data_IF_414497139632
#
_entry.id   IF_414497139632
#
_cell.length_a   1.000
_cell.length_b   1.000
_cell.length_c   1.000
_cell.angle_alpha   90.00
_cell.angle_beta   90.00
_cell.angle_gamma   90.00
#
_symmetry.space_group_name_H-M   'P 1'
#
loop_
_entity.id
_entity.type
_entity.pdbx_description
1 polymer ?
#
# COMPACT_ATOMS: atom_id res chain seq x y z
N UNK A 1 -30.83 -14.16 43.53
CA UNK A 1 -30.88 -14.81 41.91
C UNK A 1 -31.03 -13.57 41.38
N UNK A 2 -30.67 -12.21 40.67
CA UNK A 2 -30.60 -11.69 39.28
C UNK A 2 -30.39 -11.94 38.18
N UNK A 3 -30.87 -11.87 37.05
CA UNK A 3 -31.08 -12.18 35.71
C UNK A 3 -30.10 -12.23 34.87
N UNK A 4 -29.77 -12.97 34.26
CA UNK A 4 -28.73 -12.76 32.97
C UNK A 4 -28.83 -12.18 32.26
N UNK A 5 -27.96 -10.75 31.75
CA UNK A 5 -28.07 -10.18 30.98
C UNK A 5 -26.75 -9.71 29.95
N UNK A 6 -25.84 -10.98 29.81
CA UNK A 6 -24.65 -11.44 29.29
C UNK A 6 -24.69 -12.34 27.60
N UNK A 7 -26.17 -12.81 27.25
CA UNK A 7 -25.94 -13.66 26.02
C UNK A 7 -26.49 -12.40 24.66
N UNK A 8 -26.94 -11.36 24.80
CA UNK A 8 -27.02 -10.67 23.71
C UNK A 8 -25.61 -9.79 22.59
N UNK A 9 -24.76 -8.95 23.55
CA UNK A 9 -23.52 -8.44 23.16
C UNK A 9 -22.75 -9.04 22.18
N UNK A 10 -22.22 -10.57 22.72
CA UNK A 10 -21.55 -11.38 21.81
C UNK A 10 -21.71 -11.17 20.48
N UNK A 11 -23.07 -11.28 20.07
CA UNK A 11 -23.65 -11.46 18.63
C UNK A 11 -23.46 -10.04 17.84
N UNK A 12 -23.58 -9.03 18.56
CA UNK A 12 -23.73 -7.74 17.82
C UNK A 12 -22.66 -7.48 17.06
N UNK A 13 -20.89 -8.08 17.15
CA UNK A 13 -19.97 -7.37 16.56
C UNK A 13 -19.56 -8.39 15.42
N UNK A 14 -19.92 -10.16 15.92
CA UNK A 14 -20.59 -10.82 14.53
C UNK A 14 -20.92 -10.55 13.30
N UNK A 15 -22.50 -10.30 13.60
CA UNK A 15 -23.17 -9.74 13.00
C UNK A 15 -22.83 -8.32 12.01
N UNK A 16 -21.66 -7.59 12.69
CA UNK A 16 -21.26 -6.11 12.14
C UNK A 16 -20.11 -7.06 11.47
N UNK A 17 -19.02 -7.78 11.71
CA UNK A 17 -18.34 -8.63 11.20
C UNK A 17 -19.09 -9.14 9.54
N UNK A 18 -19.89 -9.97 9.77
CA UNK A 18 -20.81 -10.59 8.34
C UNK A 18 -21.43 -8.95 7.80
N UNK A 19 -21.96 -7.93 7.86
CA UNK A 19 -22.58 -7.25 7.36
C UNK A 19 -21.21 -6.17 7.06
N UNK A 20 -20.55 -6.23 7.21
CA UNK A 20 -18.92 -5.56 7.05
C UNK A 20 -18.34 -6.14 5.84
N UNK A 21 -18.51 -7.66 5.97
CA UNK A 21 -18.07 -8.50 4.48
C UNK A 21 -18.84 -7.89 3.27
N UNK A 22 -20.07 -8.30 3.65
CA UNK A 22 -21.11 -8.49 2.38
C UNK A 22 -20.90 -6.54 1.92
N UNK A 23 -20.85 -5.84 3.08
CA UNK A 23 -20.45 -4.20 2.26
C UNK A 23 -19.69 -4.31 1.72
N UNK A 24 -18.03 -4.62 2.13
CA UNK A 24 -16.56 -4.60 1.68
C UNK A 24 -16.88 -5.24 0.07
N UNK A 25 -17.71 -6.70 0.21
CA UNK A 25 -17.55 -7.20 -1.23
C UNK A 25 -18.28 -6.44 -2.45
N UNK A 26 -19.56 -5.68 -2.03
CA UNK A 26 -19.98 -4.82 -2.42
C UNK A 26 -18.91 -3.53 -3.05
N UNK A 27 -18.52 -3.09 -2.53
CA UNK A 27 -17.42 -2.00 -2.55
C UNK A 27 -16.38 -2.66 -3.55
N UNK A 28 -15.71 -3.80 -3.19
CA UNK A 28 -14.96 -4.09 -4.24
C UNK A 28 -15.74 -4.33 -5.35
N UNK A 29 -16.69 -5.16 -5.88
CA UNK A 29 -17.33 -5.20 -6.96
C UNK A 29 -17.96 -4.23 -7.61
N UNK A 30 -18.41 -2.73 -6.90
CA UNK A 30 -18.30 -1.66 -7.87
C UNK A 30 -17.26 -1.42 -8.29
N UNK A 31 -15.58 -1.34 -7.77
CA UNK A 31 -14.57 -0.72 -8.00
C UNK A 31 -14.18 -1.31 -9.19
N UNK A 32 -14.62 -2.59 -9.01
CA UNK A 32 -14.07 -3.18 -10.70
C UNK A 32 -14.92 -3.09 -11.46
N UNK A 33 -15.79 -3.16 -11.31
CA UNK A 33 -17.53 -3.53 -11.89
C UNK A 33 -17.58 -1.84 -12.74
N UNK A 34 -17.21 -1.18 -12.31
CA UNK A 34 -17.35 0.70 -12.41
C UNK A 34 -16.27 1.43 -12.39
N UNK A 35 -15.07 1.10 -13.43
CA UNK A 35 -14.15 1.93 -13.76
C UNK A 35 -14.78 3.30 -14.26
N UNK A 36 -14.75 4.65 -13.70
CA UNK A 36 -15.62 5.55 -13.94
C UNK A 36 -15.53 5.53 -15.76
N UNK A 37 -16.54 5.78 -16.63
CA UNK A 37 -16.79 5.74 -18.13
C UNK A 37 -16.13 7.29 -18.33
N UNK A 38 -15.08 7.45 -18.99
CA UNK A 38 -14.39 8.74 -19.51
C UNK A 38 -15.61 9.65 -20.06
N UNK A 39 -15.27 11.32 -19.60
CA UNK A 39 -15.76 12.52 -20.26
C UNK A 39 -15.84 12.08 -21.84
N UNK A 40 -17.08 11.79 -22.01
CA UNK A 40 -17.21 11.95 -23.77
C UNK A 40 -16.80 13.47 -24.05
N UNK A 41 -15.48 14.04 -24.72
CA UNK A 41 -15.18 14.73 -25.98
C UNK A 41 -16.75 14.84 -26.83
N UNK A 42 -17.48 15.70 -26.88
CA UNK A 42 -18.70 15.79 -28.11
C UNK A 42 -17.92 16.22 -28.44
N UNK A 43 -17.88 15.48 -30.01
CA UNK A 43 -17.56 15.80 -31.37
C UNK A 43 -18.51 16.42 -32.01
N UNK A 44 -18.44 17.92 -32.52
CA UNK A 44 -18.90 18.40 -33.22
C UNK A 44 -18.42 18.50 -34.63
N UNK A 45 -19.25 17.59 -35.39
CA UNK A 45 -18.77 17.50 -36.95
C UNK A 45 -18.98 19.05 -37.61
N UNK A 46 -17.92 18.88 -38.66
CA UNK A 46 -17.66 20.20 -39.32
C UNK A 46 -18.60 20.28 -40.44
N UNK A 47 -18.24 22.55 -40.13
CA UNK A 47 -19.66 22.78 -41.24
C UNK A 47 -18.40 24.07 -41.56
N UNK A 48 -17.67 23.74 -42.77
CA UNK A 48 -17.30 24.87 -43.33
C UNK A 48 -18.04 26.20 -44.15
N UNK A 49 -17.86 27.18 -44.66
CA UNK A 49 -17.86 28.56 -43.76
C UNK A 49 -18.88 29.31 -44.71
N UNK A 50 -19.82 30.29 -44.03
CA UNK A 50 -20.44 31.35 -44.42
C UNK A 50 -20.37 33.19 -44.12
N UNK A 51 -19.67 33.61 -45.23
CA UNK A 51 -18.92 34.69 -45.25
C UNK A 51 -20.67 35.36 -44.51
N UNK A 52 -20.46 36.72 -43.86
CA UNK A 52 -21.65 37.98 -44.09
C UNK A 52 -20.33 38.86 -42.91
N UNK A 53 -20.19 39.59 -44.19
CA UNK A 53 -19.21 41.27 -43.59
C UNK A 53 -20.09 42.51 -42.95
N UNK A 54 -19.93 42.83 -41.73
CA UNK A 54 -19.86 44.58 -41.86
C UNK A 54 -19.34 45.12 -40.64
N UNK A 55 -19.02 45.90 -40.39
CA UNK A 55 -19.06 47.25 -39.76
C UNK A 55 -18.61 47.05 -38.25
N UNK A 56 -17.88 47.59 -37.49
CA UNK A 56 -17.24 49.02 -37.79
C UNK A 56 -16.27 49.11 -36.05
N UNK A 57 -15.01 49.65 -36.44
CA UNK A 57 -14.45 49.74 -35.53
C UNK A 57 -14.55 50.71 -34.40
N UNK A 58 -13.64 50.63 -33.00
CA UNK A 58 -12.71 51.53 -32.39
C UNK A 58 -11.09 50.67 -32.42
N UNK A 59 -10.34 51.59 -32.80
CA UNK A 59 -8.75 51.19 -32.48
C UNK A 59 -8.23 52.42 -31.13
N UNK A 60 -7.90 51.33 -30.06
CA UNK A 60 -6.84 51.83 -29.33
C UNK A 60 -5.73 50.72 -28.66
N UNK A 61 -4.59 50.98 -28.79
CA UNK A 61 -3.72 50.22 -29.04
C UNK A 61 -2.81 49.78 -27.17
N UNK A 62 -2.90 48.90 -27.09
CA UNK A 62 -1.55 48.83 -25.88
C UNK A 62 -1.38 46.98 -26.14
N UNK A 63 0.26 47.34 -26.49
CA UNK A 63 1.35 46.60 -26.58
C UNK A 63 1.27 45.72 -25.36
N UNK A 64 1.16 44.47 -25.84
CA UNK A 64 2.35 43.10 -24.56
C UNK A 64 0.39 41.58 -23.91
N UNK A 65 1.22 41.32 -24.96
CA UNK A 65 0.84 39.87 -24.83
C UNK A 65 0.23 39.04 -26.03
N UNK A 66 1.83 38.60 -26.38
CA UNK A 66 2.03 36.96 -26.96
C UNK A 66 3.61 36.56 -27.68
N UNK A 67 4.08 35.97 -26.56
CA UNK A 67 4.46 34.41 -26.91
C UNK A 67 5.12 33.52 -25.99
N UNK A 68 4.37 33.71 -24.78
CA UNK A 68 5.31 32.71 -23.79
C UNK A 68 3.96 30.95 -24.51
N UNK A 69 4.63 30.87 -25.16
CA UNK A 69 4.57 28.87 -25.03
C UNK A 69 4.30 29.03 -23.75
N UNK A 70 3.02 27.89 -23.23
CA UNK A 70 2.78 27.68 -21.92
C UNK A 70 4.11 26.50 -21.86
N UNK A 71 5.55 26.94 -21.31
CA UNK A 71 6.14 25.34 -20.94
C UNK A 71 5.03 24.06 -20.50
N UNK A 72 4.95 23.07 -21.17
CA UNK A 72 4.51 22.03 -20.88
C UNK A 72 5.39 21.21 -20.03
N UNK A 73 5.82 21.99 -18.39
CA UNK A 73 5.91 21.41 -17.29
C UNK A 73 5.25 20.34 -16.86
N UNK A 74 5.37 19.38 -16.69
CA UNK A 74 4.33 18.66 -16.18
C UNK A 74 4.41 18.57 -14.67
N UNK A 75 5.54 18.90 -13.99
CA UNK A 75 5.26 19.47 -12.50
C UNK A 75 4.77 21.09 -12.43
N UNK A 76 4.07 21.53 -13.42
CA UNK A 76 3.87 22.87 -13.07
C UNK A 76 2.79 22.91 -11.86
N UNK A 77 2.02 22.15 -11.77
CA UNK A 77 0.93 22.27 -10.97
C UNK A 77 1.62 21.10 -9.13
N UNK A 78 2.55 20.17 -9.38
CA UNK A 78 2.98 19.62 -8.30
C UNK A 78 3.68 20.65 -7.27
N UNK A 79 4.07 22.19 -6.96
CA UNK A 79 3.97 22.75 -6.15
C UNK A 79 2.82 23.26 -5.34
N UNK A 80 1.49 22.93 -5.92
CA UNK A 80 0.42 24.25 -6.06
C UNK A 80 -0.21 23.35 -4.79
N UNK A 81 -0.24 23.91 -3.58
CA UNK A 81 -1.38 22.84 -2.20
C UNK A 81 -2.31 22.14 -2.98
N UNK A 82 -3.23 22.06 -3.37
CA UNK A 82 -4.45 21.52 -4.18
C UNK A 82 -3.96 20.36 -4.68
N UNK A 83 -2.60 20.05 -5.97
CA UNK A 83 -2.44 19.53 -6.64
C UNK A 83 -1.34 18.79 -6.10
N UNK A 84 -0.16 18.88 -4.91
CA UNK A 84 0.64 18.94 -4.38
C UNK A 84 0.48 16.89 -4.02
N UNK A 85 -0.67 16.54 -3.95
CA UNK A 85 -0.86 15.37 -3.32
C UNK A 85 -1.70 14.26 -4.48
N UNK A 86 -1.41 14.55 -5.44
CA UNK A 86 -1.48 14.56 -7.40
C UNK A 86 0.26 14.14 -7.84
N UNK A 87 0.67 13.06 -7.57
CA UNK A 87 1.62 12.56 -8.05
C UNK A 87 1.26 12.55 -9.66
N UNK A 88 2.33 13.02 -10.23
CA UNK A 88 2.54 13.16 -12.26
C UNK A 88 2.40 12.06 -12.31
N UNK A 89 1.49 11.38 -13.42
CA UNK A 89 1.89 10.44 -14.33
C UNK A 89 2.58 10.22 -15.44
N UNK A 90 4.18 10.59 -14.75
CA UNK A 90 4.96 10.56 -15.47
C UNK A 90 6.02 9.52 -14.68
N UNK A 91 6.58 9.10 -14.17
CA UNK A 91 7.14 8.11 -13.67
C UNK A 91 6.09 7.09 -13.02
N UNK A 92 5.88 6.10 -14.11
CA UNK A 92 5.57 4.22 -13.67
C UNK A 92 5.91 3.52 -13.00
N UNK A 93 5.82 3.28 -12.10
CA UNK A 93 6.31 2.03 -11.14
C UNK A 93 6.02 0.69 -11.90
N UNK A 94 7.36 -0.31 -11.69
CA UNK A 94 6.33 -1.54 -12.26
C UNK A 94 6.46 -2.82 -11.18
N UNK A 95 7.71 -2.47 -10.17
CA UNK A 95 8.48 -3.46 -9.23
C UNK A 95 8.76 -2.83 -8.10
N UNK A 96 8.26 -2.79 -7.22
CA UNK A 96 9.16 -2.41 -5.51
C UNK A 96 9.49 -3.63 -4.90
N UNK A 97 10.84 -3.32 -4.34
CA UNK A 97 11.33 -4.55 -3.73
C UNK A 97 11.36 -3.90 -2.23
N UNK A 98 10.74 -4.51 -1.09
CA UNK A 98 10.53 -3.96 0.64
C UNK A 98 11.42 -4.59 0.88
N UNK A 99 12.20 -4.37 1.44
CA UNK A 99 13.18 -4.70 2.49
C UNK A 99 12.75 -4.23 3.87
N UNK A 100 12.13 -4.96 5.44
CA UNK A 100 12.01 -4.18 6.70
C UNK A 100 12.47 -5.46 7.37
N UNK A 101 13.45 -4.11 8.68
CA UNK A 101 13.81 -5.38 9.68
C UNK A 101 13.14 -4.70 10.51
N UNK A 102 12.56 -5.41 11.79
CA UNK A 102 11.91 -4.89 12.60
C UNK A 102 12.24 -4.96 13.91
N UNK A 103 12.24 -3.90 14.83
CA UNK A 103 12.55 -3.76 16.15
C UNK A 103 11.38 -4.41 17.08
N UNK A 104 10.71 -5.21 17.35
CA UNK A 104 9.76 -5.04 17.84
C UNK A 104 9.93 -6.31 19.66
N UNK A 105 9.73 -5.39 20.27
CA UNK A 105 10.06 -6.11 21.79
C UNK A 105 8.99 -6.90 21.93
N UNK A 106 8.79 -8.27 21.24
CA UNK A 106 6.88 -9.03 21.60
C UNK A 106 7.18 -9.44 22.77
N UNK A 107 8.01 -9.59 23.45
CA UNK A 107 7.35 -10.43 24.64
C UNK A 107 8.22 -10.04 25.62
N UNK A 108 8.01 -10.22 26.75
CA UNK A 108 9.01 -9.76 28.33
C UNK A 108 10.59 -10.48 28.04
N UNK A 109 11.32 -9.26 28.14
CA UNK A 109 12.99 -10.03 28.15
C UNK A 109 13.60 -9.89 26.87
N UNK A 110 12.52 -9.73 25.50
CA UNK A 110 13.21 -9.22 24.30
C UNK A 110 13.02 -7.89 23.88
N UNK A 111 14.77 -7.12 23.83
CA UNK A 111 14.69 -5.53 23.82
C UNK A 111 15.82 -5.63 22.93
N UNK A 112 16.01 -4.43 22.00
CA UNK A 112 16.69 -3.73 21.11
C UNK A 112 16.91 -2.76 21.92
N UNK A 113 16.81 -2.06 23.10
CA UNK A 113 17.10 -0.94 23.40
C UNK A 113 17.00 0.38 23.14
N UNK A 114 17.40 1.38 22.72
CA UNK A 114 16.53 2.71 21.96
C UNK A 114 15.89 1.95 20.65
N UNK A 115 16.40 0.97 20.09
CA UNK A 115 15.61 0.75 18.61
C UNK A 115 14.03 -0.04 18.77
N UNK A 116 13.94 -0.04 20.03
CA UNK A 116 12.03 -0.82 20.35
C UNK A 116 11.82 -0.09 19.64
N UNK A 117 10.63 -1.00 18.64
CA UNK A 117 9.34 -0.30 18.17
C UNK A 117 10.25 0.52 17.22
N UNK A 118 11.00 0.39 16.44
CA UNK A 118 12.04 1.21 15.28
C UNK A 118 11.71 0.01 14.55
N UNK A 119 12.17 0.39 12.90
CA UNK A 119 12.48 -0.42 11.35
C UNK A 119 13.56 0.58 10.90
N UNK A 120 14.20 -0.01 10.32
CA UNK A 120 15.07 -0.46 9.40
C UNK A 120 14.99 -0.95 7.94
N UNK A 121 14.48 -0.09 6.83
CA UNK A 121 14.15 -0.44 5.76
C UNK A 121 14.52 0.01 4.01
N UNK A 122 14.79 -0.65 3.38
CA UNK A 122 14.86 -0.66 1.91
C UNK A 122 14.43 -0.44 1.03
N UNK A 123 14.01 0.27 -0.05
CA UNK A 123 13.37 0.08 -1.20
C UNK A 123 13.78 0.52 -2.24
N UNK A 124 13.54 -0.84 -3.53
CA UNK A 124 13.80 -0.23 -4.71
C UNK A 124 12.97 -0.61 -6.26
N UNK A 125 12.54 1.10 -6.28
CA UNK A 125 11.50 1.02 -7.51
C UNK A 125 11.99 0.97 -8.50
N UNK A 126 11.44 -0.18 -9.32
CA UNK A 126 11.47 -0.18 -10.52
C UNK A 126 10.38 0.59 -11.38
N UNK A 127 11.18 1.56 -12.38
CA UNK A 127 10.01 2.01 -12.72
C UNK A 127 9.99 2.46 -14.56
N UNK A 128 9.28 2.87 -15.17
CA UNK A 128 9.33 3.91 -16.62
C UNK A 128 8.93 4.61 -16.60
N UNK A 129 9.93 5.61 -17.28
CA UNK A 129 9.31 7.21 -17.77
C UNK A 129 8.86 7.31 -18.52
N UNK A 130 7.49 8.21 -18.35
CA UNK A 130 6.60 8.37 -19.83
C UNK A 130 7.25 9.50 -20.39
N UNK A 131 7.54 10.27 -19.80
CA UNK A 131 7.76 11.99 -20.26
C UNK A 131 9.14 12.06 -19.96
N UNK A 132 10.25 12.97 -20.50
CA UNK A 132 11.70 13.19 -19.66
C UNK A 132 11.66 14.19 -18.99
N UNK A 133 12.12 13.88 -17.51
CA UNK A 133 12.18 14.52 -16.52
C UNK A 133 13.37 13.85 -15.81
N UNK A 134 13.79 15.30 -14.81
CA UNK A 134 15.00 15.21 -13.85
C UNK A 134 14.10 15.21 -12.19
N UNK A 135 13.43 14.99 -12.72
CA UNK A 135 11.97 15.23 -11.20
C UNK A 135 11.33 14.14 -11.03
N UNK A 136 12.05 12.99 -9.40
CA UNK A 136 11.23 11.94 -9.39
C UNK A 136 10.60 12.55 -8.41
N UNK A 137 9.23 12.47 -8.04
CA UNK A 137 8.58 12.54 -6.69
C UNK A 137 7.72 11.32 -6.07
N UNK A 138 7.98 11.40 -4.70
CA UNK A 138 7.24 10.00 -3.80
C UNK A 138 7.13 10.73 -2.94
N UNK A 139 5.63 9.52 -2.24
CA UNK A 139 5.40 10.20 -1.17
C UNK A 139 6.06 9.03 0.30
N UNK A 140 6.09 10.28 0.79
CA UNK A 140 6.81 9.69 2.26
C UNK A 140 6.61 10.69 3.49
N UNK A 141 5.87 9.64 4.95
CA UNK A 141 5.39 10.24 5.56
C UNK A 141 6.11 9.53 7.02
N UNK A 142 6.57 10.33 7.63
CA UNK A 142 7.67 10.03 8.87
C UNK A 142 8.71 9.18 8.85
N UNK A 143 9.10 9.03 7.71
CA UNK A 143 10.55 8.37 7.62
C UNK A 143 11.94 9.09 7.04
N UNK A 144 12.82 8.83 7.58
CA UNK A 144 14.11 9.48 7.87
C UNK A 144 15.01 8.48 7.14
N UNK A 145 14.96 9.48 5.90
CA UNK A 145 15.53 8.98 4.70
C UNK A 145 17.05 8.67 4.58
N UNK A 146 18.14 7.89 4.76
CA UNK A 146 19.10 7.89 4.97
C UNK A 146 20.21 7.85 3.62
N UNK A 147 19.39 7.21 3.05
CA UNK A 147 20.37 6.83 1.33
C UNK A 147 19.64 7.17 0.75
N UNK A 148 20.17 7.40 -0.84
CA UNK A 148 19.56 7.99 -2.03
C UNK A 148 20.22 7.42 -3.06
N UNK A 149 19.91 6.48 -4.19
CA UNK A 149 20.72 5.62 -5.11
C UNK A 149 19.73 5.57 -6.41
N UNK A 150 20.00 6.53 -7.42
CA UNK A 150 19.57 6.04 -8.81
C UNK A 150 20.14 5.22 -10.01
N UNK A 151 19.16 4.37 -10.50
CA UNK A 151 20.53 3.91 -11.77
C UNK A 151 19.76 3.54 -12.58
N UNK A 152 20.55 3.76 -13.93
CA UNK A 152 20.12 3.36 -15.61
C UNK A 152 21.06 1.66 -15.12
N UNK A 153 19.99 1.05 -15.47
CA UNK A 153 20.01 -0.77 -15.34
C UNK A 153 21.35 -0.83 -14.07
N UNK A 154 23.15 -0.86 -14.72
CA UNK A 154 23.89 -1.06 -13.70
C UNK A 154 24.51 0.11 -13.37
N UNK A 155 24.90 1.54 -14.03
CA UNK A 155 25.57 2.81 -13.76
C UNK A 155 24.54 3.47 -13.12
N UNK A 156 25.00 4.22 -12.20
CA UNK A 156 24.73 4.77 -10.93
C UNK A 156 24.67 6.63 -11.67
N UNK A 157 23.44 6.86 -11.51
CA UNK A 157 23.25 8.00 -12.20
C UNK A 157 23.02 9.18 -10.67
N UNK A 158 23.81 10.34 -10.84
CA UNK A 158 24.03 11.16 -9.70
C UNK A 158 22.96 11.99 -9.35
N UNK A 159 22.46 11.98 -8.19
CA UNK A 159 21.76 12.87 -7.74
C UNK A 159 22.16 14.13 -7.28
N UNK A 160 21.47 15.16 -7.59
CA UNK A 160 22.08 16.61 -7.80
C UNK A 160 21.49 17.26 -6.69
N UNK A 161 20.34 16.72 -6.23
CA UNK A 161 19.23 17.63 -5.05
C UNK A 161 18.46 17.05 -4.37
N UNK A 162 18.17 16.06 -2.85
CA UNK A 162 16.83 15.86 -2.73
C UNK A 162 16.09 17.15 -2.05
N UNK A 163 14.76 16.98 -2.21
CA UNK A 163 14.14 18.19 -1.36
C UNK A 163 13.00 17.24 -0.42
N UNK A 164 12.77 18.12 0.88
CA UNK A 164 11.63 17.50 1.47
C UNK A 164 10.61 18.64 2.17
N UNK A 165 10.78 19.87 1.09
CA UNK A 165 10.14 21.49 1.45
C UNK A 165 8.59 21.08 1.57
N UNK A 166 7.61 20.04 0.90
CA UNK A 166 6.71 19.93 0.87
C UNK A 166 6.17 18.44 1.98
N UNK A 167 4.79 18.76 2.65
CA UNK A 167 4.77 17.75 3.54
C UNK A 167 4.26 16.86 2.63
N UNK A 168 4.71 15.23 3.59
CA UNK A 168 4.72 14.22 2.73
C UNK A 168 5.06 13.67 1.32
N UNK A 169 5.85 14.90 1.01
CA UNK A 169 6.81 14.54 -0.62
C UNK A 169 8.39 14.36 -0.28
N UNK A 170 8.97 13.60 -1.03
CA UNK A 170 9.96 13.41 -1.46
C UNK A 170 10.57 13.69 -3.10
N UNK A 171 10.84 14.79 -3.22
CA UNK A 171 11.58 15.34 -4.44
C UNK A 171 13.10 14.62 -4.51
N UNK A 172 13.59 14.15 -5.98
CA UNK A 172 14.50 13.68 -6.22
C UNK A 172 15.01 14.32 -7.95
N UNK A 173 16.16 15.13 -7.61
CA UNK A 173 16.59 15.56 -8.56
C UNK A 173 17.82 14.74 -9.36
N UNK A 174 17.68 14.50 -10.62
CA UNK A 174 18.78 13.46 -11.05
C UNK A 174 19.95 14.56 -12.20
N UNK A 175 21.10 14.40 -12.50
CA UNK A 175 21.83 15.09 -12.64
C UNK A 175 21.98 15.42 -14.50
N UNK A 176 20.77 14.52 -14.75
CA UNK A 176 20.56 14.19 -16.08
C UNK A 176 18.93 13.67 -16.53
N UNK A 177 18.36 14.31 -17.80
CA UNK A 177 17.05 13.91 -18.27
C UNK A 177 16.70 12.42 -18.18
N UNK A 178 16.08 11.77 -17.27
CA UNK A 178 15.97 10.19 -17.39
C UNK A 178 14.55 10.23 -18.89
N UNK A 179 15.04 9.54 -20.02
CA UNK A 179 14.52 9.42 -20.89
C UNK A 179 13.32 8.53 -21.17
N UNK A 180 12.02 8.81 -22.30
CA UNK A 180 11.03 8.15 -21.64
C UNK A 180 10.87 7.22 -22.18
N UNK A 181 9.99 5.76 -22.32
CA UNK A 181 10.02 4.48 -22.77
C UNK A 181 11.83 3.84 -21.93
N UNK A 182 12.21 4.29 -21.16
CA UNK A 182 13.63 3.41 -20.54
C UNK A 182 13.21 3.46 -19.18
N UNK A 183 13.62 2.02 -18.76
CA UNK A 183 13.76 1.25 -17.44
C UNK A 183 14.69 2.11 -16.27
N UNK A 184 14.58 2.39 -15.29
CA UNK A 184 15.45 2.97 -14.11
C UNK A 184 14.63 2.25 -12.67
N UNK A 185 15.85 2.60 -11.86
CA UNK A 185 15.60 1.75 -10.46
C UNK A 185 16.00 2.76 -9.44
N UNK A 186 14.70 3.27 -8.44
CA UNK A 186 15.44 4.43 -7.58
C UNK A 186 15.55 3.43 -5.77
N UNK A 187 16.96 3.04 -5.23
CA UNK A 187 16.82 2.46 -3.99
C UNK A 187 17.33 3.39 -3.01
N UNK A 188 15.86 3.67 -2.04
CA UNK A 188 16.04 4.28 -0.73
C UNK A 188 16.40 3.19 0.63
N UNK A 189 16.98 3.80 1.60
CA UNK A 189 17.23 2.97 2.65
C UNK A 189 16.44 4.32 3.66
N UNK A 190 16.37 3.71 4.40
CA UNK A 190 15.35 4.43 5.84
C UNK A 190 15.08 4.02 6.70
N UNK A 191 14.90 4.95 7.91
CA UNK A 191 14.47 4.57 9.35
C UNK A 191 12.72 4.89 9.86
N UNK A 192 12.17 4.34 10.41
CA UNK A 192 11.29 4.90 11.06
C UNK A 192 10.34 4.33 12.31
N UNK A 193 9.39 4.83 13.19
CA UNK A 193 8.86 4.62 14.09
C UNK A 193 7.74 3.73 14.27
N UNK A 194 7.68 2.59 14.76
CA UNK A 194 6.03 1.59 14.77
C UNK A 194 5.39 2.74 15.80
N UNK A 195 4.75 3.22 15.52
CA UNK A 195 4.26 4.10 16.69
C UNK A 195 2.62 5.09 16.03
N UNK A 196 1.82 3.62 15.42
CA UNK A 196 0.75 4.90 15.14
C UNK A 196 -0.60 4.44 16.05
N UNK A 197 -0.87 4.78 16.84
CA UNK A 197 -1.98 4.72 17.91
C UNK A 197 -3.28 4.64 17.35
N UNK A 198 -3.59 5.17 16.21
CA UNK A 198 -4.82 4.99 15.59
C UNK A 198 -4.51 3.71 14.25
N UNK A 199 -4.00 2.66 14.45
CA UNK A 199 -4.13 1.91 14.03
C UNK A 199 -3.95 1.59 12.07
N UNK A 200 -2.99 2.80 12.02
CA UNK A 200 -2.65 3.29 9.74
C UNK A 200 -1.24 2.73 10.10
N UNK A 201 -0.64 3.16 9.03
CA UNK A 201 0.37 2.33 8.66
C UNK A 201 0.74 1.71 9.09
N UNK A 202 2.09 1.21 9.48
CA UNK A 202 2.47 0.12 10.40
C UNK A 202 2.39 0.28 12.46
N UNK A 203 1.74 -0.21 12.83
CA UNK A 203 1.50 -0.17 13.93
C UNK A 203 1.80 -1.78 14.83
N UNK A 204 1.84 -1.41 16.58
CA UNK A 204 1.87 -2.39 17.21
C UNK A 204 0.65 -2.43 18.09
N UNK A 205 0.25 -3.88 18.56
CA UNK A 205 -0.72 -4.09 18.97
C UNK A 205 -0.38 -4.77 20.15
N UNK A 206 -0.90 -4.67 21.61
CA UNK A 206 -0.28 -5.51 22.49
C UNK A 206 -1.52 -6.61 22.56
N UNK A 207 -1.39 -7.90 23.07
CA UNK A 207 -2.26 -8.82 23.11
C UNK A 207 -1.92 -9.81 24.73
N UNK A 208 -2.87 -10.29 25.31
CA UNK A 208 -2.40 -11.29 26.25
C UNK A 208 -2.10 -13.14 25.26
N UNK A 209 -1.08 -13.58 25.63
CA UNK A 209 -0.84 -14.99 25.88
C UNK A 209 -0.32 -15.63 27.33
N UNK A 210 -1.92 -16.18 27.81
CA UNK A 210 -1.40 -16.55 28.98
C UNK A 210 -1.48 -15.68 29.68
N UNK A 211 -0.36 -15.20 30.81
CA UNK A 211 -0.25 -14.85 31.66
C UNK A 211 1.07 -13.57 31.23
N UNK A 212 1.42 -14.06 30.11
CA UNK A 212 2.16 -12.98 28.98
C UNK A 212 1.54 -11.64 28.63
N UNK A 213 1.94 -10.79 28.19
CA UNK A 213 1.80 -9.62 27.77
C UNK A 213 2.72 -9.46 26.71
N UNK A 214 2.22 -9.54 25.20
CA UNK A 214 3.19 -9.60 24.40
C UNK A 214 2.34 -8.67 23.14
N UNK A 215 3.42 -8.25 21.71
CA UNK A 215 3.06 -7.42 21.10
C UNK A 215 3.39 -8.00 19.66
N UNK A 216 2.21 -7.56 18.86
CA UNK A 216 2.31 -7.77 17.15
C UNK A 216 2.18 -6.52 16.85
N UNK A 217 3.04 -6.86 15.16
CA UNK A 217 3.39 -5.60 14.19
C UNK A 217 2.52 -6.09 13.25
N UNK A 218 0.94 -5.02 12.53
CA UNK A 218 0.75 -4.99 11.56
C UNK A 218 0.63 -3.67 10.79
N UNK A 219 0.01 -4.16 9.43
CA UNK A 219 -0.04 -2.75 8.58
C UNK A 219 -1.87 -2.24 7.73
N UNK A 220 -1.53 -1.34 8.09
CA UNK A 220 -3.19 -1.08 7.66
C UNK A 220 -3.19 0.47 6.85
N UNK A 221 -2.97 0.00 5.49
CA UNK A 221 -2.24 1.32 4.42
C UNK A 221 -3.57 1.89 3.63
N UNK A 222 -4.94 1.82 4.25
CA UNK A 222 -5.85 2.35 3.31
C UNK A 222 -6.27 3.72 4.20
N UNK A 223 -6.63 4.98 3.78
CA UNK A 223 -6.39 5.16 2.15
C UNK A 223 -5.03 5.71 1.38
N UNK A 224 -4.18 5.94 2.24
CA UNK A 224 -2.94 6.90 1.55
C UNK A 224 -1.80 6.36 2.94
N UNK A 225 -1.27 5.35 3.85
CA UNK A 225 -0.29 5.16 4.46
C UNK A 225 0.26 4.47 4.40
N UNK A 226 0.33 4.01 2.73
CA UNK A 226 1.78 2.90 2.16
C UNK A 226 2.67 3.96 2.70
N UNK A 227 3.27 5.30 2.29
CA UNK A 227 3.51 6.62 2.14
C UNK A 227 4.36 6.56 3.77
N UNK A 228 3.56 5.85 4.87
CA UNK A 228 4.33 5.81 6.50
C UNK A 228 5.22 4.30 6.83
N UNK A 229 5.11 3.74 5.45
CA UNK A 229 5.83 2.67 5.57
C UNK A 229 7.09 2.63 4.77
N UNK A 230 7.10 3.13 3.73
CA UNK A 230 8.07 2.84 2.34
C UNK A 230 7.73 4.02 1.71
N UNK A 231 8.83 4.76 0.97
CA UNK A 231 8.48 5.82 -0.30
C UNK A 231 8.36 4.82 -1.15
N UNK A 232 7.11 5.48 -1.75
CA UNK A 232 6.17 5.24 -2.83
C UNK A 232 5.49 5.73 -4.00
N UNK A 233 4.90 6.00 -5.09
CA UNK A 233 3.82 6.68 -5.19
C UNK A 233 2.35 5.71 -4.93
N UNK A 234 1.97 7.03 -3.90
CA UNK A 234 1.15 6.25 -2.78
C UNK A 234 -0.22 6.50 -3.43
N UNK A 235 -0.64 6.15 -4.72
CA UNK A 235 -1.97 6.29 -5.71
C UNK A 235 -2.47 4.96 -6.23
N UNK A 236 -3.62 4.66 -5.86
CA UNK A 236 -4.43 3.44 -6.52
C UNK A 236 -4.17 3.73 -7.52
N UNK A 237 -4.11 4.30 -8.72
CA UNK A 237 -3.92 3.93 -10.35
C UNK A 237 -2.21 3.85 -10.52
N UNK A 238 -1.39 4.33 -9.34
CA UNK A 238 0.17 3.87 -9.71
C UNK A 238 0.28 2.41 -9.33
N UNK A 239 -0.45 1.63 -9.92
CA UNK A 239 0.18 -0.39 -9.22
C UNK A 239 0.99 -1.05 -9.99
N UNK A 240 1.64 -1.63 -9.16
CA UNK A 240 3.06 -2.09 -9.42
C UNK A 240 2.66 -3.44 -8.80
N UNK A 241 4.16 -4.68 -9.36
CA UNK A 241 4.33 -5.83 -8.14
C UNK A 241 4.88 -5.45 -7.09
N UNK A 242 4.48 -6.60 -6.10
CA UNK A 242 5.75 -6.19 -5.07
C UNK A 242 6.80 -7.19 -4.20
N UNK A 243 7.98 -7.40 -3.85
CA UNK A 243 9.03 -8.33 -3.75
C UNK A 243 8.78 -8.05 -2.13
N UNK A 244 8.30 -8.75 -1.13
CA UNK A 244 8.21 -8.46 0.51
C UNK A 244 9.68 -9.61 1.33
N UNK A 245 10.41 -8.74 1.71
CA UNK A 245 11.31 -9.26 2.68
C UNK A 245 11.42 -8.98 4.25
N UNK A 246 10.94 -9.69 5.41
CA UNK A 246 11.07 -8.85 6.68
C UNK A 246 11.81 -9.84 7.48
N UNK A 247 12.50 -8.77 8.03
CA UNK A 247 13.29 -9.50 9.16
C UNK A 247 12.95 -9.23 10.20
N UNK A 248 12.82 -9.81 10.84
CA UNK A 248 12.16 -10.12 12.49
C UNK A 248 12.73 -10.58 13.42
N UNK A 249 12.56 -10.24 14.62
CA UNK A 249 12.94 -11.28 15.87
C UNK A 249 12.81 -12.77 16.09
N UNK A 250 13.96 -13.73 16.13
CA UNK A 250 13.95 -14.90 16.09
C UNK A 250 12.39 -15.20 17.56
N UNK A 251 11.27 -16.55 17.08
CA UNK A 251 10.72 -17.15 18.08
C UNK A 251 9.34 -16.20 17.22
N UNK A 252 9.24 -15.02 16.10
CA UNK A 252 7.98 -14.83 15.56
C UNK A 252 8.20 -15.39 14.07
N UNK A 253 6.77 -15.19 13.75
CA UNK A 253 6.65 -15.45 12.70
C UNK A 253 6.25 -14.26 11.20
N UNK A 254 6.40 -13.59 9.68
CA UNK A 254 5.82 -13.02 9.28
C UNK A 254 4.60 -13.40 8.06
N UNK A 255 4.15 -12.39 8.12
CA UNK A 255 2.77 -12.35 7.13
C UNK A 255 3.20 -11.51 6.12
N UNK A 256 2.34 -11.52 4.64
CA UNK A 256 2.63 -10.71 3.69
C UNK A 256 1.67 -11.36 2.67
N UNK A 257 0.60 -10.78 2.01
CA UNK A 257 -0.11 -10.47 0.69
C UNK A 257 0.56 -12.52 0.31
N UNK A 258 1.42 -12.40 0.42
CA UNK A 258 2.00 -13.71 -0.24
C UNK A 258 2.77 -14.89 0.19
N UNK A 259 2.51 -16.00 -0.46
CA UNK A 259 3.31 -17.35 0.85
C UNK A 259 4.52 -16.98 0.80
N UNK A 260 4.87 -17.14 1.96
CA UNK A 260 6.70 -17.77 2.52
C UNK A 260 7.30 -18.77 1.40
N UNK A 261 8.51 -18.16 0.87
CA UNK A 261 9.08 -18.67 -0.04
C UNK A 261 10.46 -19.87 0.72
N UNK A 262 10.94 -18.58 1.59
CA UNK A 262 12.36 -18.98 2.15
C UNK A 262 12.38 -18.64 3.36
N UNK A 263 12.47 -19.31 4.82
CA UNK A 263 12.98 -18.77 5.94
C UNK A 263 13.88 -18.88 6.76
N UNK A 264 14.87 -18.18 7.25
CA UNK A 264 16.63 -18.19 7.75
C UNK A 264 16.06 -17.91 8.69
N UNK A 265 16.82 -18.14 9.70
CA UNK A 265 17.05 -17.48 11.37
C UNK A 265 18.84 -17.83 11.40
N UNK A 266 19.27 -16.64 11.66
CA UNK A 266 20.66 -16.57 12.03
C UNK A 266 20.43 -15.33 12.68
N UNK A 267 21.51 -15.52 14.22
CA UNK A 267 22.32 -14.47 15.15
C UNK A 267 21.09 -13.62 15.96
N UNK A 268 19.56 -14.58 16.50
CA UNK A 268 18.47 -13.76 16.98
C UNK A 268 17.51 -13.34 15.53
N UNK A 269 17.76 -13.46 14.67
CA UNK A 269 16.60 -12.65 13.46
C UNK A 269 16.18 -14.07 13.09
N UNK A 270 15.11 -13.71 12.30
CA UNK A 270 14.62 -14.75 11.49
C UNK A 270 13.76 -13.61 9.93
N UNK A 271 14.61 -14.52 8.87
CA UNK A 271 14.13 -13.25 7.83
C UNK A 271 13.14 -14.43 7.06
N UNK A 272 12.52 -13.67 6.77
CA UNK A 272 11.31 -14.22 5.75
C UNK A 272 11.15 -13.65 4.32
N UNK A 273 11.48 -14.36 3.32
CA UNK A 273 11.12 -13.83 1.78
C UNK A 273 9.75 -14.36 1.31
N UNK A 274 8.81 -13.60 0.62
CA UNK A 274 7.88 -13.93 -0.26
C UNK A 274 7.72 -13.85 -1.56
N UNK A 275 6.88 -14.86 -1.98
CA UNK A 275 6.45 -14.75 -3.36
C UNK A 275 6.16 -13.62 -3.83
N UNK A 276 6.38 -12.61 -5.10
CA UNK A 276 5.78 -12.18 -5.86
C UNK A 276 4.59 -11.50 -5.87
N UNK A 277 4.16 -10.44 -5.63
CA UNK A 277 2.62 -10.21 -5.90
C UNK A 277 2.05 -10.03 -6.70
N UNK A 278 1.02 -10.10 -7.71
CA UNK A 278 0.06 -9.93 -8.81
C UNK A 278 0.40 -8.35 -9.15
N UNK A 279 -0.11 -7.50 -10.01
CA UNK A 279 0.11 -5.68 -10.20
C UNK A 279 -0.92 -5.82 -9.21
N UNK A 280 -1.00 -4.42 -8.18
CA UNK A 280 -1.68 -4.47 -6.92
C UNK A 280 -1.24 -2.62 -6.59
N UNK A 281 -2.28 -2.27 -6.18
CA UNK A 281 -2.05 -0.76 -5.33
C UNK A 281 -1.17 -0.58 -3.88
N UNK A 282 -0.55 0.52 -3.51
CA UNK A 282 0.02 0.27 -2.36
C UNK A 282 -0.46 0.11 -1.20
N UNK A 283 -1.49 0.52 -1.18
CA UNK A 283 -2.44 0.66 -0.02
C UNK A 283 -3.00 -0.99 0.45
N UNK A 284 -2.90 -2.16 -0.64
CA UNK A 284 -3.24 -3.38 -0.86
C UNK A 284 -2.34 -4.01 0.32
N UNK A 285 -0.53 -3.29 0.39
CA UNK A 285 0.46 -3.83 1.15
C UNK A 285 -0.05 -4.73 2.13
N UNK A 286 0.25 -5.62 2.88
CA UNK A 286 -0.53 -6.10 4.10
C UNK A 286 0.72 -7.12 4.82
N UNK A 287 1.43 -6.91 6.13
CA UNK A 287 2.17 -7.81 6.89
C UNK A 287 1.42 -7.88 8.13
N UNK A 288 2.04 -9.08 8.65
CA UNK A 288 1.67 -8.87 10.24
C UNK A 288 3.59 -9.76 10.37
N UNK A 289 4.02 -9.06 11.73
CA UNK A 289 4.86 -9.96 12.66
C UNK A 289 4.31 -10.53 14.40
N UNK A 290 4.22 -11.61 14.54
CA UNK A 290 4.23 -11.62 16.14
C UNK A 290 3.99 -13.35 15.91
N UNK A 291 3.06 -13.66 16.96
CA UNK A 291 3.12 -15.48 17.60
C UNK A 291 1.81 -15.89 17.65
N UNK A 292 0.44 -15.39 17.44
CA UNK A 292 -0.66 -15.59 17.66
C UNK A 292 -0.93 -16.82 17.06
N UNK A 293 -1.49 -17.96 17.45
CA UNK A 293 -2.14 -19.01 17.10
C UNK A 293 -2.90 -18.53 15.75
N UNK A 294 -3.08 -19.87 15.05
CA UNK A 294 -4.29 -19.83 14.18
C UNK A 294 -4.76 -21.13 13.70
N UNK A 295 -6.15 -21.46 13.17
CA UNK A 295 -6.42 -22.35 12.91
C UNK A 295 -6.64 -21.90 11.26
N UNK A 296 -6.60 -23.56 10.61
CA UNK A 296 -6.62 -23.61 8.99
C UNK A 296 -7.60 -24.36 8.51
N UNK A 297 -7.65 -23.80 7.09
CA UNK A 297 -8.27 -24.92 6.41
C UNK A 297 -8.32 -25.11 4.65
N UNK A 298 -8.94 -25.03 3.82
CA UNK A 298 -8.48 -25.34 2.25
C UNK A 298 -10.01 -24.96 1.99
N UNK A 299 -10.02 -24.72 1.10
CA UNK A 299 -10.99 -24.66 -0.25
C UNK A 299 -11.07 -25.92 -1.16
N UNK A 300 -11.84 -26.51 -1.95
CA UNK A 300 -11.97 -27.42 -2.90
C UNK A 300 -10.87 -27.29 -3.75
N UNK A 301 -10.59 -25.71 -4.01
CA UNK A 301 -9.62 -25.95 -5.49
C UNK A 301 -7.93 -26.02 -4.79
N UNK A 302 -8.14 -26.24 -2.89
CA UNK A 302 -6.37 -25.92 -2.99
C UNK A 302 -6.25 -24.69 -2.07
N UNK A 303 -6.73 -23.46 -2.07
CA UNK A 303 -6.62 -21.98 -1.21
C UNK A 303 -6.65 -22.68 0.10
N UNK A 304 -5.20 -22.00 0.32
CA UNK A 304 -4.92 -22.66 1.92
C UNK A 304 -5.33 -21.24 2.83
N UNK A 305 -6.90 -21.38 3.86
CA UNK A 305 -7.54 -20.34 4.78
C UNK A 305 -6.65 -20.23 5.65
N UNK A 306 -6.01 -19.57 6.30
CA UNK A 306 -6.11 -19.26 8.05
C UNK A 306 -6.26 -18.00 8.67
N UNK A 307 -7.21 -18.13 10.17
CA UNK A 307 -7.69 -17.38 10.34
C UNK A 307 -6.70 -17.50 11.81
N UNK A 308 -5.80 -16.15 12.45
CA UNK A 308 -5.00 -15.75 13.25
C UNK A 308 -5.87 -14.81 14.37
N UNK A 309 -6.24 -15.70 15.71
CA UNK A 309 -6.68 -14.88 16.70
C UNK A 309 -5.43 -15.04 17.63
N UNK A 310 -5.54 -14.23 19.06
CA UNK A 310 -5.18 -14.58 20.27
C UNK A 310 -5.76 -16.03 21.30
N UNK A 311 -5.00 -16.29 21.47
CA UNK A 311 -5.12 -17.90 21.72
C UNK A 311 -6.26 -18.29 22.60
N UNK A 312 -7.32 -17.38 23.38
CA UNK A 312 -8.35 -17.08 23.80
C UNK A 312 -9.76 -17.21 22.96
N UNK A 313 -9.12 -16.58 22.20
CA UNK A 313 -10.23 -16.38 21.22
C UNK A 313 -10.55 -17.59 19.96
N UNK A 314 -9.33 -18.02 19.79
CA UNK A 314 -8.67 -18.91 18.81
C UNK A 314 -9.92 -19.94 18.56
N UNK A 315 -10.73 -20.35 19.39
CA UNK A 315 -12.27 -21.26 19.22
C UNK A 315 -13.45 -20.19 18.80
N UNK A 316 -13.42 -19.47 18.88
CA UNK A 316 -14.78 -18.39 18.33
C UNK A 316 -14.38 -18.30 16.96
N UNK A 317 -13.00 -18.76 16.02
CA UNK A 317 -12.55 -18.72 14.72
C UNK A 317 -13.47 -19.33 14.03
N UNK A 318 -14.21 -20.80 15.05
CA UNK A 318 -14.78 -21.84 14.61
C UNK A 318 -15.89 -21.31 13.03
N UNK A 319 -16.50 -20.50 13.70
CA UNK A 319 -17.38 -19.84 12.41
C UNK A 319 -17.21 -19.43 11.19
N UNK A 320 -16.24 -18.44 11.29
CA UNK A 320 -15.64 -17.70 10.03
C UNK A 320 -14.58 -19.25 9.52
N UNK A 321 -13.92 -20.06 10.30
CA UNK A 321 -13.07 -21.08 9.33
C UNK A 321 -14.60 -21.97 8.48
N UNK A 322 -15.52 -22.25 9.00
CA UNK A 322 -16.36 -23.16 8.17
C UNK A 322 -17.36 -22.48 7.16
N UNK A 323 -17.40 -20.77 7.26
CA UNK A 323 -17.70 -19.92 6.31
C UNK A 323 -16.87 -19.68 5.48
N UNK A 324 -15.88 -18.88 5.32
CA UNK A 324 -14.72 -18.69 4.08
C UNK A 324 -14.51 -19.63 3.49
N UNK A 325 -14.58 -20.70 3.15
CA UNK A 325 -14.25 -21.50 1.88
C UNK A 325 -15.20 -21.32 1.04
N UNK A 326 -16.66 -21.81 1.44
CA UNK A 326 -17.80 -21.79 1.17
C UNK A 326 -18.66 -19.89 0.50
N UNK A 327 -17.92 -18.70 1.21
CA UNK A 327 -18.09 -17.80 0.92
C UNK A 327 -17.31 -17.87 -0.52
N UNK A 328 -15.92 -17.89 -0.89
CA UNK A 328 -15.05 -18.46 -2.06
C UNK A 328 -15.52 -18.74 -3.03
N UNK A 329 -16.05 -19.82 -2.46
CA UNK A 329 -16.18 -20.42 -3.68
C UNK A 329 -18.14 -20.00 -4.32
N UNK A 330 -18.54 -19.39 -3.34
CA UNK A 330 -19.43 -18.85 -4.08
C UNK A 330 -19.53 -17.71 -4.97
N UNK A 331 -18.86 -16.80 -4.61
CA UNK A 331 -17.66 -15.63 -5.41
C UNK A 331 -17.30 -16.07 -6.62
N UNK A 332 -16.13 -16.95 -6.68
CA UNK A 332 -15.58 -17.86 -7.51
C UNK A 332 -17.14 -18.46 -8.71
N UNK A 333 -17.67 -19.00 -8.13
CA UNK A 333 -19.01 -19.16 -9.04
C UNK A 333 -19.66 -17.72 -9.45
N UNK A 334 -19.78 -17.08 -8.73
CA UNK A 334 -20.48 -15.94 -9.21
C UNK A 334 -20.05 -14.85 -9.94
N UNK A 335 -18.65 -14.94 -9.84
CA UNK A 335 -17.79 -14.18 -10.63
C UNK A 335 -17.57 -14.55 -11.82
N UNK A 336 -17.44 -16.00 -11.96
CA UNK A 336 -16.63 -17.15 -12.97
C UNK A 336 -15.04 -16.80 -13.12
N UNK A 337 -14.78 -16.33 -11.78
CA UNK A 337 -13.00 -16.00 -11.96
C UNK A 337 -12.74 -17.18 -10.56
N UNK A 338 -11.62 -17.62 -10.85
CA UNK A 338 -11.02 -18.47 -9.69
C UNK A 338 -10.33 -16.91 -8.95
N UNK A 339 -10.16 -17.51 -7.84
CA UNK A 339 -9.22 -16.44 -6.18
C UNK A 339 -8.02 -17.00 -7.11
N UNK A 340 -7.24 -15.45 -7.10
CA UNK A 340 -5.92 -15.57 -7.94
C UNK A 340 -4.87 -16.04 -6.78
N UNK A 341 -5.22 -16.07 -5.77
CA UNK A 341 -4.03 -16.48 -4.89
C UNK A 341 -3.60 -17.73 -4.00
N UNK A 342 -2.78 -18.57 -3.99
CA UNK A 342 -2.11 -19.92 -2.97
C UNK A 342 -3.34 -19.61 -1.78
N UNK A 343 -3.34 -18.49 -1.01
CA UNK A 343 -3.52 -18.32 0.56
C UNK A 343 -4.32 -16.84 0.06
N UNK A 344 -5.03 -17.75 1.18
CA UNK A 344 -5.91 -15.97 2.34
C UNK A 344 -5.84 -16.19 3.69
N UNK A 345 -5.28 -14.89 4.52
CA UNK A 345 -5.19 -15.00 5.32
C UNK A 345 -5.74 -13.96 5.95
N UNK A 346 -6.57 -14.28 7.00
CA UNK A 346 -7.26 -12.93 8.33
C UNK A 346 -6.49 -13.11 9.71
N UNK A 347 -6.56 -11.46 10.03
CA UNK A 347 -5.90 -11.71 11.51
C UNK A 347 -7.06 -10.76 12.12
N UNK A 348 -7.39 -11.70 13.25
CA UNK A 348 -8.62 -11.02 13.71
C UNK A 348 -8.43 -9.86 15.62
N UNK A 349 -7.97 -8.39 15.18
CA UNK A 349 -7.43 -8.20 16.52
C UNK A 349 -9.00 -6.89 16.68
N UNK A 350 -8.49 -6.82 17.93
CA UNK A 350 -9.65 -6.99 18.96
C UNK A 350 -11.00 -5.82 18.73
N UNK A 351 -10.21 -5.02 17.68
CA UNK A 351 -11.14 -4.02 17.75
C UNK A 351 -10.84 -3.39 15.95
N UNK A 352 -10.58 -4.28 14.88
CA UNK A 352 -10.16 -4.62 13.74
C UNK A 352 -9.89 -5.82 12.91
N UNK A 353 -10.58 -5.94 12.24
CA UNK A 353 -10.38 -7.15 11.07
C UNK A 353 -8.73 -7.12 10.24
N UNK A 354 -8.09 -7.39 10.18
CA UNK A 354 -6.79 -7.23 9.56
C UNK A 354 -6.62 -8.20 8.45
N UNK A 355 -7.48 -8.29 7.38
CA UNK A 355 -6.58 -9.10 5.86
C UNK A 355 -5.57 -8.56 5.80
N UNK A 356 -4.83 -9.88 5.61
CA UNK A 356 -3.28 -9.88 5.16
C UNK A 356 -3.05 -9.98 3.37
N UNK A 357 -3.98 -10.94 3.00
CA UNK A 357 -4.35 -11.05 1.45
C UNK A 357 -5.38 -10.34 1.01
N UNK A 358 -4.94 -9.44 0.51
CA UNK A 358 -6.07 -8.22 0.01
C UNK A 358 -5.92 -8.33 -1.39
#
# INVERSE_FOLDING_TARGET
MPPSAAASDAKRPLVLAAVLLCMIFILIYILITFPRPLITVVTVPPTTPTVTTSESAVVEDDNDEKATALSDDPYRFADQPFHRHHIPNIVRPSLYQVQLKLYLPWRPGVTFGALDFTLDGMTRMEFIVRQATRRIQLNVKHLNITAVRLYNSTEEIHVDEISEDFPQLLDIFSSMDLLPERNYSLTLEFRAKINNPKYAGIFTAPYKHGSENRYKTATHLQPQEARSLFPCIDSPEAKARFEATIIHPEGTYALFNMKETNISTKGGWTTTTFLRSPIMSTYLFAMVVGTMPYRETYTARGVRIRIYAEAEKLNDTSLALSLTPRLLAFFEDYFQLPYPLEKLGELISMDSLIRIDR
#
